data_IF_042671694234
#
_entry.id   IF_042671694234
#
_cell.length_a   1.000
_cell.length_b   1.000
_cell.length_c   1.000
_cell.angle_alpha   90.00
_cell.angle_beta   90.00
_cell.angle_gamma   90.00
#
_symmetry.space_group_name_H-M   'P 1'
#
loop_
_entity.id
_entity.type
_entity.pdbx_description
1 polymer ?
#
# COMPACT_ATOMS: atom_id res chain seq x y z
N UNK A 1 36.71 1.42 -67.47
CA UNK A 1 36.41 2.36 -66.04
C UNK A 1 35.30 2.43 -65.94
N UNK A 2 34.09 1.85 -65.07
CA UNK A 2 32.93 1.55 -64.47
C UNK A 2 33.07 1.49 -62.64
N UNK A 3 33.01 2.64 -62.27
CA UNK A 3 33.12 3.04 -60.59
C UNK A 3 31.80 2.75 -59.91
N UNK A 4 31.29 1.52 -59.20
CA UNK A 4 30.02 1.32 -58.65
C UNK A 4 30.27 1.74 -57.46
N UNK A 5 29.23 3.11 -57.56
CA UNK A 5 28.97 3.77 -56.67
C UNK A 5 28.28 2.49 -55.17
N UNK A 6 28.52 2.35 -54.41
CA UNK A 6 27.96 1.50 -53.08
C UNK A 6 27.40 2.22 -51.93
N UNK A 7 25.96 3.02 -51.87
CA UNK A 7 25.36 3.71 -50.83
C UNK A 7 25.41 2.87 -49.90
N UNK A 8 25.88 3.14 -48.39
CA UNK A 8 25.60 2.71 -47.20
C UNK A 8 24.22 2.54 -47.37
N UNK A 9 23.39 1.61 -47.09
CA UNK A 9 22.23 1.71 -45.67
C UNK A 9 22.31 2.28 -44.67
N UNK A 10 22.03 3.10 -43.80
CA UNK A 10 21.86 3.10 -42.47
C UNK A 10 21.25 2.95 -42.21
N UNK A 11 20.91 1.18 -41.67
CA UNK A 11 19.52 0.79 -40.17
C UNK A 11 19.82 1.32 -39.40
N UNK A 12 18.55 2.05 -39.38
CA UNK A 12 18.36 2.63 -37.64
C UNK A 12 17.40 1.51 -37.08
N UNK A 13 18.20 0.89 -36.24
CA UNK A 13 17.61 0.20 -35.34
C UNK A 13 16.69 1.12 -34.17
N UNK A 14 15.71 0.90 -34.41
CA UNK A 14 14.65 1.48 -33.88
C UNK A 14 14.58 0.64 -32.69
N UNK A 15 15.05 0.71 -31.44
CA UNK A 15 14.81 -0.05 -30.28
C UNK A 15 13.31 -0.21 -30.11
N UNK A 16 12.49 -0.59 -29.70
CA UNK A 16 11.37 -0.63 -29.17
C UNK A 16 11.04 -0.18 -27.79
N UNK A 17 11.17 1.09 -27.30
CA UNK A 17 10.52 1.56 -26.41
C UNK A 17 9.47 0.62 -25.45
N UNK A 18 10.03 -0.14 -24.45
CA UNK A 18 9.90 -0.87 -23.35
C UNK A 18 9.17 0.75 -22.82
N UNK A 19 7.79 1.06 -22.70
CA UNK A 19 6.73 1.78 -22.04
C UNK A 19 6.82 1.70 -20.53
N UNK A 20 7.57 2.07 -19.75
CA UNK A 20 7.37 1.91 -18.37
C UNK A 20 6.59 2.65 -18.04
N UNK A 21 5.73 2.13 -17.32
CA UNK A 21 3.85 2.55 -16.70
C UNK A 21 4.39 4.19 -16.01
N UNK A 22 3.81 4.81 -16.80
CA UNK A 22 4.09 6.27 -16.15
C UNK A 22 3.18 6.30 -14.34
N UNK A 23 4.32 6.60 -13.52
CA UNK A 23 3.69 7.05 -12.40
C UNK A 23 2.74 8.40 -12.35
N UNK A 24 1.32 8.10 -11.89
CA UNK A 24 0.61 9.65 -12.18
C UNK A 24 -0.32 9.38 -10.59
N UNK A 25 -0.34 11.04 -10.49
CA UNK A 25 -1.15 11.34 -9.13
C UNK A 25 -2.68 11.39 -9.79
N UNK A 26 -3.66 10.56 -8.64
CA UNK A 26 -4.98 11.24 -8.73
C UNK A 26 -4.90 12.55 -8.12
N UNK A 27 -5.43 13.67 -9.20
CA UNK A 27 -6.21 14.78 -8.52
C UNK A 27 -7.59 15.45 -8.15
N UNK A 28 -8.17 14.35 -8.70
CA UNK A 28 -9.89 14.54 -8.72
C UNK A 28 -10.50 12.97 -9.06
N UNK A 29 -10.52 12.51 -7.68
CA UNK A 29 -10.99 10.96 -8.04
C UNK A 29 -12.52 10.92 -8.25
N UNK A 30 -13.66 12.77 -8.03
CA UNK A 30 -14.67 12.61 -8.14
C UNK A 30 -15.22 12.00 -9.70
N UNK A 31 -14.22 12.36 -10.38
CA UNK A 31 -14.37 12.79 -11.84
C UNK A 31 -14.04 11.42 -12.50
N UNK A 32 -14.09 10.34 -11.50
CA UNK A 32 -14.03 8.74 -12.16
C UNK A 32 -15.27 8.37 -12.74
N UNK A 33 -15.11 7.34 -13.74
CA UNK A 33 -15.94 6.83 -14.59
C UNK A 33 -16.66 5.52 -14.34
N UNK A 34 -17.08 5.38 -13.26
CA UNK A 34 -17.69 4.03 -12.16
C UNK A 34 -18.35 3.05 -13.12
N UNK A 35 -19.21 3.43 -13.79
CA UNK A 35 -20.04 2.41 -14.92
C UNK A 35 -19.57 1.98 -15.67
N UNK A 36 -18.09 2.03 -16.23
CA UNK A 36 -17.32 1.42 -16.93
C UNK A 36 -17.40 0.29 -17.26
N UNK A 37 -17.43 -0.68 -17.79
CA UNK A 37 -17.23 -1.75 -17.79
C UNK A 37 -16.13 -2.17 -18.97
N UNK A 38 -14.46 -2.00 -19.01
CA UNK A 38 -13.50 -1.72 -19.66
C UNK A 38 -13.50 -2.88 -20.31
N UNK A 39 -14.31 -3.60 -20.65
CA UNK A 39 -14.73 -5.40 -21.72
C UNK A 39 -15.63 -4.86 -22.97
N UNK A 40 -16.53 -3.89 -22.50
CA UNK A 40 -17.45 -3.18 -23.01
C UNK A 40 -16.86 -2.38 -23.99
N UNK A 41 -15.82 -1.41 -23.67
CA UNK A 41 -14.96 -0.06 -24.34
C UNK A 41 -13.86 -0.74 -25.68
N UNK A 42 -14.21 -0.85 -27.00
CA UNK A 42 -13.41 -1.38 -27.77
C UNK A 42 -11.93 -0.31 -27.93
N UNK A 43 -12.27 1.10 -27.24
CA UNK A 43 -11.01 2.19 -27.36
C UNK A 43 -10.11 2.17 -26.23
N UNK A 44 -10.50 1.08 -25.54
CA UNK A 44 -9.47 1.07 -24.55
C UNK A 44 -8.59 -0.18 -24.57
N UNK A 45 -9.41 -1.41 -25.36
CA UNK A 45 -8.59 -2.16 -26.49
C UNK A 45 -7.74 -1.79 -26.99
N UNK A 46 -7.84 -1.16 -27.95
CA UNK A 46 -6.88 -0.15 -28.51
C UNK A 46 -5.83 0.28 -28.34
N UNK A 47 -6.28 1.22 -27.12
CA UNK A 47 -5.50 1.99 -26.31
C UNK A 47 -4.50 1.05 -25.66
N UNK A 48 -4.70 -0.04 -24.98
CA UNK A 48 -3.82 -1.01 -24.52
C UNK A 48 -2.50 -1.85 -25.44
N UNK A 49 -3.50 -2.11 -26.66
CA UNK A 49 -2.62 -2.56 -27.73
C UNK A 49 -1.68 -1.55 -28.27
N UNK A 50 -2.08 -0.09 -28.31
CA UNK A 50 -1.01 0.85 -28.63
C UNK A 50 0.12 1.07 -27.40
N UNK A 51 -0.55 1.39 -26.10
CA UNK A 51 0.42 1.48 -25.29
C UNK A 51 1.65 -0.05 -25.35
N UNK A 52 1.27 -0.82 -26.03
CA UNK A 52 2.49 -2.23 -26.01
C UNK A 52 1.86 -3.15 -24.93
N UNK A 53 0.91 -3.37 -24.07
CA UNK A 53 0.29 -4.12 -23.37
C UNK A 53 -0.11 -5.69 -24.32
N UNK A 54 1.24 -6.66 -23.29
CA UNK A 54 0.87 -8.16 -23.83
C UNK A 54 -0.75 -8.90 -23.66
N UNK A 55 -1.48 -9.41 -24.15
CA UNK A 55 -2.90 -9.70 -24.48
C UNK A 55 -2.81 -10.14 -22.61
N UNK A 56 -2.91 -11.21 -21.82
CA UNK A 56 -2.90 -11.90 -21.30
C UNK A 56 -2.79 -10.70 -19.72
N UNK A 57 -1.96 -9.12 -19.91
CA UNK A 57 -2.26 -8.28 -18.82
C UNK A 57 -3.55 -7.76 -19.55
N UNK A 58 -3.27 -7.27 -20.69
CA UNK A 58 -5.11 -6.93 -21.32
C UNK A 58 -5.88 -7.74 -20.65
N UNK A 59 -6.66 -9.00 -20.77
CA UNK A 59 -7.44 -9.93 -20.39
C UNK A 59 -7.58 -9.30 -19.09
N UNK A 60 -6.38 -9.51 -17.90
CA UNK A 60 -6.77 -9.13 -16.58
C UNK A 60 -6.95 -7.77 -16.42
N UNK A 61 -6.63 -6.75 -17.11
CA UNK A 61 -6.75 -5.84 -16.63
C UNK A 61 -9.10 -5.27 -17.21
N UNK A 62 -9.37 -6.02 -18.38
CA UNK A 62 -10.32 -6.01 -18.50
C UNK A 62 -11.19 -6.54 -17.89
N UNK A 63 -10.53 -8.20 -17.00
CA UNK A 63 -11.90 -8.63 -16.40
C UNK A 63 -11.94 -8.10 -14.83
N UNK A 64 -10.62 -6.85 -14.30
CA UNK A 64 -10.54 -6.51 -13.20
C UNK A 64 -11.15 -4.86 -13.00
N UNK A 65 -11.42 -4.65 -14.59
CA UNK A 65 -11.84 -3.08 -14.63
C UNK A 65 -13.26 -3.53 -14.61
N UNK A 66 -13.97 -4.18 -13.66
CA UNK A 66 -15.50 -4.06 -13.66
C UNK A 66 -16.04 -3.19 -12.49
N UNK A 67 -16.82 -2.20 -12.60
CA UNK A 67 -17.71 -1.77 -11.48
C UNK A 67 -17.35 -1.93 -10.28
N UNK A 68 -18.02 -3.87 -10.56
CA UNK A 68 -18.31 -4.68 -9.27
C UNK A 68 -16.57 -4.93 -8.02
N UNK A 69 -15.92 -4.52 -8.91
CA UNK A 69 -14.62 -4.82 -8.76
C UNK A 69 -14.32 -3.72 -7.76
N UNK A 70 -14.65 -2.37 -7.46
CA UNK A 70 -14.11 -0.80 -6.75
C UNK A 70 -14.60 -1.68 -5.69
N UNK A 71 -13.36 -0.91 -4.52
CA UNK A 71 -13.75 -1.46 -3.32
C UNK A 71 -14.93 -0.28 -2.36
N UNK A 72 -15.60 -0.48 -1.47
CA UNK A 72 -17.17 0.00 -0.97
C UNK A 72 -16.86 1.66 -0.66
N UNK A 73 -16.13 2.24 -0.51
CA UNK A 73 -15.92 3.21 -0.50
C UNK A 73 -15.47 4.27 -1.90
N UNK A 74 -15.51 3.75 -2.89
CA UNK A 74 -15.91 4.40 -4.37
C UNK A 74 -17.04 3.81 -4.77
N UNK A 75 -17.51 2.80 -4.75
CA UNK A 75 -18.33 1.49 -5.48
C UNK A 75 -20.01 2.69 -5.67
N UNK A 76 -20.40 3.74 -4.88
CA UNK A 76 -21.29 4.67 -4.97
C UNK A 76 -21.02 6.19 -4.68
N UNK A 77 -21.95 6.67 -5.02
CA UNK A 77 -22.13 8.62 -5.51
C UNK A 77 -21.48 8.87 -3.55
N UNK A 78 -22.20 8.51 -3.25
CA UNK A 78 -21.91 8.98 -1.50
C UNK A 78 -20.88 8.35 -0.99
N UNK A 79 -20.21 7.33 -1.71
CA UNK A 79 -18.97 6.81 -0.60
C UNK A 79 -17.73 7.75 -1.56
N UNK A 80 -17.89 7.68 -2.91
CA UNK A 80 -16.97 8.32 -3.60
C UNK A 80 -16.86 9.83 -3.04
N UNK A 81 -17.98 10.46 -2.55
CA UNK A 81 -17.92 11.62 -2.37
C UNK A 81 -17.21 12.08 -0.88
N UNK A 82 -17.83 10.92 0.07
CA UNK A 82 -17.07 10.83 1.55
C UNK A 82 -15.48 10.64 1.15
N UNK A 83 -14.93 10.23 0.19
CA UNK A 83 -13.79 9.62 0.53
C UNK A 83 -12.88 10.44 -1.02
N UNK A 84 -13.06 11.23 -1.67
CA UNK A 84 -12.41 12.07 -2.30
C UNK A 84 -11.20 12.46 -2.03
N UNK A 85 -10.99 13.47 -0.75
CA UNK A 85 -9.76 13.75 -0.38
C UNK A 85 -8.79 12.15 -0.31
N UNK A 86 -9.31 11.25 0.53
CA UNK A 86 -8.43 10.02 0.49
C UNK A 86 -7.76 9.47 -0.90
N UNK A 87 -8.78 9.90 -2.30
CA UNK A 87 -8.50 9.08 -3.49
C UNK A 87 -7.25 9.26 -3.81
N UNK A 88 -6.88 11.05 -3.20
CA UNK A 88 -5.71 10.96 -4.17
C UNK A 88 -4.52 10.93 -3.22
N UNK A 89 -4.32 9.88 -2.76
CA UNK A 89 -3.06 9.15 -1.75
C UNK A 89 -2.92 7.50 -2.56
N UNK A 90 -4.08 7.52 -3.18
CA UNK A 90 -3.42 6.12 -4.30
C UNK A 90 -1.83 6.27 -4.79
N UNK A 91 -1.56 5.49 -5.22
CA UNK A 91 -0.46 5.08 -5.77
C UNK A 91 -0.83 4.65 -6.86
N UNK A 92 -0.76 5.13 -8.27
CA UNK A 92 -1.03 4.83 -9.76
C UNK A 92 -0.28 4.68 -10.90
N UNK A 93 -0.59 3.99 -11.47
CA UNK A 93 0.04 4.04 -12.86
C UNK A 93 -0.50 4.04 -14.05
N UNK A 94 -0.39 4.80 -14.85
CA UNK A 94 -1.01 5.29 -16.24
C UNK A 94 -0.37 3.79 -17.26
N UNK A 95 -1.98 3.27 -17.80
CA UNK A 95 -1.57 2.21 -18.69
C UNK A 95 -1.99 2.68 -20.18
N UNK A 96 -2.46 3.97 -20.30
CA UNK A 96 -3.51 4.06 -21.56
C UNK A 96 -3.74 5.38 -21.65
N UNK A 97 -3.88 6.09 -23.00
CA UNK A 97 -4.54 7.25 -22.95
C UNK A 97 -5.69 6.44 -24.10
N UNK A 98 -6.87 7.13 -24.41
CA UNK A 98 -7.44 6.77 -25.33
C UNK A 98 -8.46 8.34 -24.84
N UNK A 99 -9.21 8.14 -26.28
CA UNK A 99 -9.86 8.73 -26.29
C UNK A 99 -11.92 8.21 -27.09
N UNK A 100 -12.64 8.58 -26.34
CA UNK A 100 -13.94 8.58 -27.11
C UNK A 100 -15.23 9.61 -26.71
N UNK A 101 -16.69 9.19 -27.19
CA UNK A 101 -17.20 10.72 -27.40
C UNK A 101 -17.71 11.79 -26.38
N UNK A 102 -16.97 11.44 -25.23
CA UNK A 102 -16.80 12.10 -23.90
C UNK A 102 -15.66 12.64 -23.85
N UNK A 103 -14.62 12.86 -24.54
CA UNK A 103 -13.49 12.92 -24.81
C UNK A 103 -12.14 12.32 -24.05
N UNK A 104 -10.84 12.95 -23.78
CA UNK A 104 -9.63 12.06 -24.12
C UNK A 104 -9.88 11.92 -22.13
N UNK A 105 -9.55 10.36 -22.03
CA UNK A 105 -9.51 9.93 -20.95
C UNK A 105 -7.74 8.98 -21.08
N UNK A 106 -8.11 8.46 -19.58
CA UNK A 106 -6.97 7.78 -19.28
C UNK A 106 -7.44 6.41 -17.99
N UNK A 107 -6.69 5.22 -18.88
CA UNK A 107 -7.02 4.51 -17.92
C UNK A 107 -5.58 4.38 -16.85
N UNK A 108 -5.39 4.05 -15.89
CA UNK A 108 -4.78 3.76 -14.55
C UNK A 108 -5.46 2.74 -13.83
N UNK A 109 -3.93 2.10 -13.39
CA UNK A 109 -3.81 0.84 -12.72
C UNK A 109 -3.53 1.46 -11.10
N UNK A 110 -3.85 0.96 -10.26
CA UNK A 110 -3.59 1.09 -8.98
C UNK A 110 -3.64 -0.64 -8.18
N UNK A 111 -1.89 -0.45 -8.06
CA UNK A 111 -1.67 -2.05 -7.66
C UNK A 111 -1.67 -2.11 -6.14
N UNK A 112 -2.69 -2.94 -5.57
CA UNK A 112 -2.67 -3.59 -3.95
C UNK A 112 -1.47 -3.63 -3.52
N UNK A 113 -0.43 -4.24 -4.16
CA UNK A 113 1.07 -4.13 -3.13
C UNK A 113 1.58 -2.84 -3.10
N UNK A 114 0.99 -1.90 -3.98
CA UNK A 114 1.74 -0.27 -3.50
C UNK A 114 0.78 0.55 -2.81
N UNK A 115 -0.50 0.07 -2.41
CA UNK A 115 -1.56 0.65 -1.81
C UNK A 115 -2.36 0.47 -0.16
N UNK A 116 -1.27 -0.57 0.73
CA UNK A 116 -2.07 -1.30 1.03
C UNK A 116 -1.67 -0.38 2.90
N UNK A 117 -1.47 0.99 2.23
CA UNK A 117 -1.25 1.70 3.13
C UNK A 117 -3.06 2.64 3.46
N UNK A 118 -3.86 2.34 2.18
CA UNK A 118 -5.17 2.98 2.38
C UNK A 118 -5.98 2.34 3.09
N UNK A 119 -7.10 3.37 3.72
CA UNK A 119 -8.54 2.24 4.54
C UNK A 119 -8.68 1.10 3.83
N UNK A 120 -9.55 0.34 4.93
CA UNK A 120 -9.93 -0.60 4.64
C UNK A 120 -11.23 -0.50 3.56
N UNK A 121 -12.10 0.47 3.54
CA UNK A 121 -12.93 0.95 3.20
C UNK A 121 -13.01 1.31 1.26
N UNK A 122 -11.13 1.66 1.56
CA UNK A 122 -11.02 1.90 -0.08
C UNK A 122 -9.73 0.93 -0.82
N UNK A 123 -9.44 -0.12 -0.13
CA UNK A 123 -8.09 -0.99 -0.56
C UNK A 123 -9.23 -2.15 -0.68
N UNK A 124 -8.92 -2.33 -2.47
CA UNK A 124 -9.46 -3.87 -3.17
C UNK A 124 -8.38 -5.09 -2.75
N UNK A 125 -8.54 -6.39 -2.86
CA UNK A 125 -7.83 -7.52 -2.66
C UNK A 125 -7.21 -7.69 -4.20
N UNK A 126 -7.58 -7.18 -4.82
CA UNK A 126 -6.98 -7.46 -6.39
C UNK A 126 -6.58 -6.13 -7.31
N UNK A 127 -5.49 -6.01 -8.28
CA UNK A 127 -5.41 -4.62 -8.90
C UNK A 127 -6.54 -3.85 -9.00
N UNK A 128 -6.60 -2.58 -9.09
CA UNK A 128 -7.69 -2.10 -9.44
C UNK A 128 -7.55 -1.04 -10.24
N UNK A 129 -8.14 -0.82 -11.77
CA UNK A 129 -8.45 -0.10 -12.40
C UNK A 129 -9.35 0.72 -12.56
N UNK A 130 -8.84 1.80 -12.72
CA UNK A 130 -9.96 3.67 -13.22
C UNK A 130 -9.28 3.87 -14.41
N UNK A 131 -10.66 4.48 -15.06
CA UNK A 131 -10.93 5.44 -15.73
C UNK A 131 -11.09 7.05 -15.56
N UNK A 132 -10.39 7.35 -15.35
CA UNK A 132 -10.48 8.89 -15.43
C UNK A 132 -9.94 9.93 -16.34
N UNK A 133 -10.51 11.03 -16.85
CA UNK A 133 -10.25 11.81 -17.42
C UNK A 133 -8.75 12.50 -17.65
N UNK A 134 -7.86 13.11 -18.70
CA UNK A 134 -6.68 12.97 -18.54
C UNK A 134 -6.47 14.59 -17.33
N UNK A 135 -7.27 15.59 -17.18
CA UNK A 135 -7.24 16.51 -16.32
C UNK A 135 -7.80 16.09 -14.91
N UNK A 136 -7.95 15.12 -14.43
CA UNK A 136 -8.06 14.64 -13.44
C UNK A 136 -6.63 13.64 -12.54
N UNK A 137 -6.17 13.59 -13.69
CA UNK A 137 -4.50 13.05 -13.30
C UNK A 137 -3.52 14.33 -13.47
N UNK A 138 -2.55 13.99 -12.39
CA UNK A 138 -0.99 15.32 -12.30
C UNK A 138 -0.14 14.18 -12.37
N UNK A 139 1.09 14.57 -13.57
CA UNK A 139 2.48 13.94 -13.43
C UNK A 139 2.76 13.75 -11.70
N UNK A 140 2.77 12.50 -11.44
CA UNK A 140 3.47 12.01 -10.39
C UNK A 140 4.76 12.63 -10.12
N UNK A 141 4.93 13.56 -9.53
CA UNK A 141 6.37 14.18 -8.87
C UNK A 141 6.95 13.04 -8.63
N UNK A 142 8.19 12.50 -9.53
CA UNK A 142 8.53 10.82 -9.53
C UNK A 142 9.22 11.08 -8.06
N UNK A 143 8.96 10.00 -7.58
CA UNK A 143 8.78 9.18 -6.21
C UNK A 143 10.35 8.99 -6.02
N UNK A 144 11.26 9.64 -6.71
CA UNK A 144 12.94 9.60 -6.43
C UNK A 144 13.18 10.65 -4.95
N UNK A 145 12.48 10.51 -4.11
CA UNK A 145 12.85 10.99 -2.72
C UNK A 145 12.48 10.61 -1.90
N UNK A 146 11.00 10.26 -1.90
CA UNK A 146 10.32 9.58 -0.76
C UNK A 146 11.09 8.14 -0.66
N UNK A 147 11.85 7.64 0.23
CA UNK A 147 12.21 6.40 0.57
C UNK A 147 10.77 5.54 0.88
N UNK A 148 11.20 4.25 0.18
CA UNK A 148 9.75 3.36 0.22
C UNK A 148 9.87 3.16 1.46
N UNK A 149 8.15 2.91 1.55
CA UNK A 149 8.18 2.80 3.50
C UNK A 149 8.62 1.37 3.75
N UNK A 150 9.37 1.70 5.56
CA UNK A 150 10.23 0.16 5.55
C UNK A 150 9.51 -0.57 5.64
N UNK A 151 9.43 -1.99 5.14
CA UNK A 151 8.64 -2.99 5.80
C UNK A 151 8.30 -3.04 7.24
N UNK A 152 9.32 -2.29 8.14
CA UNK A 152 10.08 -2.50 9.20
C UNK A 152 11.49 -3.57 9.49
N UNK A 153 11.66 -3.42 10.72
CA UNK A 153 12.94 -4.61 10.72
C UNK A 153 12.57 -5.90 10.74
N UNK A 154 13.81 -6.70 11.09
CA UNK A 154 13.41 -8.28 10.47
C UNK A 154 12.92 -8.72 11.75
N UNK A 155 11.77 -9.08 11.86
CA UNK A 155 11.22 -10.27 13.07
C UNK A 155 11.49 -11.66 13.44
N UNK A 156 11.96 -12.09 12.01
CA UNK A 156 12.43 -13.95 12.45
C UNK A 156 13.11 -13.49 13.03
N UNK A 157 14.47 -13.37 13.62
CA UNK A 157 15.64 -13.40 14.17
C UNK A 157 14.88 -12.50 15.93
N UNK A 158 13.92 -12.34 16.13
CA UNK A 158 13.65 -11.53 17.08
C UNK A 158 13.02 -12.83 18.68
N UNK A 159 13.20 -12.88 19.41
CA UNK A 159 12.76 -13.44 20.46
C UNK A 159 11.33 -13.49 20.59
N UNK A 160 10.49 -14.89 20.69
CA UNK A 160 9.00 -14.69 20.72
C UNK A 160 8.57 -14.24 21.65
N UNK A 161 7.41 -13.77 22.18
CA UNK A 161 7.18 -13.07 22.53
C UNK A 161 5.52 -13.26 22.89
N UNK A 162 4.81 -13.37 24.70
CA UNK A 162 3.93 -13.95 25.16
C UNK A 162 2.81 -12.82 25.62
N UNK A 163 1.55 -12.15 24.87
CA UNK A 163 0.86 -11.33 25.92
C UNK A 163 -0.17 -12.04 27.04
N UNK A 164 0.40 -11.18 27.62
CA UNK A 164 -0.13 -11.95 29.27
C UNK A 164 -1.48 -10.97 29.86
N UNK A 165 -1.02 -9.68 29.76
CA UNK A 165 -2.40 -8.92 30.26
C UNK A 165 -2.43 -7.91 29.03
N UNK A 166 -3.23 -8.14 28.98
CA UNK A 166 -3.81 -7.37 26.93
C UNK A 166 -3.80 -5.94 27.29
N UNK A 167 -4.33 -5.53 28.25
CA UNK A 167 -4.94 -4.10 28.87
C UNK A 167 -3.36 -3.32 29.16
N UNK A 168 -2.41 -3.85 29.05
CA UNK A 168 -0.99 -3.66 29.91
C UNK A 168 -0.49 -2.78 28.76
N UNK A 169 -1.18 -2.31 27.58
CA UNK A 169 -0.69 -1.44 26.71
C UNK A 169 -0.69 -0.17 26.51
N UNK A 170 0.56 0.25 26.13
CA UNK A 170 0.46 1.59 25.91
C UNK A 170 0.74 2.51 24.64
N UNK A 171 -1.36 2.46 24.13
CA UNK A 171 -2.11 2.54 23.33
C UNK A 171 -1.41 3.83 22.23
N UNK A 172 -1.12 5.02 23.15
CA UNK A 172 -0.71 6.21 22.47
C UNK A 172 0.62 6.57 23.17
N UNK A 173 1.12 6.00 22.85
CA UNK A 173 2.89 5.92 23.76
C UNK A 173 3.58 6.75 22.25
N UNK A 174 3.91 8.10 22.48
CA UNK A 174 4.68 8.70 21.42
C UNK A 174 5.78 8.14 21.58
N UNK A 175 5.94 6.97 20.52
CA UNK A 175 7.77 6.58 20.80
C UNK A 175 8.73 7.61 19.45
N UNK A 176 8.40 8.47 18.79
CA UNK A 176 9.10 9.60 17.92
C UNK A 176 9.47 10.44 18.98
N UNK A 177 8.98 10.93 20.10
CA UNK A 177 9.17 11.82 21.21
C UNK A 177 10.40 11.51 22.00
N UNK A 178 10.26 9.95 22.47
CA UNK A 178 11.39 9.25 23.51
C UNK A 178 12.62 9.01 22.13
N UNK A 179 13.40 10.16 22.85
CA UNK A 179 14.76 9.79 22.47
C UNK A 179 15.69 9.19 22.98
N UNK A 180 15.61 8.31 24.18
CA UNK A 180 16.34 7.37 24.75
C UNK A 180 16.09 5.91 23.70
N UNK A 181 14.82 5.68 23.59
CA UNK A 181 14.28 4.61 22.79
C UNK A 181 14.44 4.71 21.36
N UNK A 182 15.16 5.78 20.67
CA UNK A 182 14.93 5.62 19.52
C UNK A 182 16.68 5.67 19.28
N UNK A 183 17.13 6.50 19.86
CA UNK A 183 19.19 6.09 20.06
C UNK A 183 19.06 4.29 20.41
N UNK A 184 18.11 3.95 21.25
CA UNK A 184 18.58 2.30 21.77
C UNK A 184 18.42 1.23 20.56
N UNK A 185 17.28 1.75 19.77
CA UNK A 185 16.79 1.30 18.40
C UNK A 185 17.80 1.50 17.64
N UNK A 186 18.48 2.43 17.55
CA UNK A 186 19.62 2.51 16.80
C UNK A 186 20.89 1.94 16.54
N UNK A 187 21.02 1.58 18.22
CA UNK A 187 21.93 0.68 19.06
C UNK A 187 21.57 -0.90 19.03
N UNK A 188 20.08 -1.27 18.32
CA UNK A 188 20.06 -2.62 17.64
C UNK A 188 20.35 -2.90 16.40
N UNK A 189 20.76 -1.82 15.70
CA UNK A 189 20.97 -1.96 14.39
C UNK A 189 19.61 -1.67 13.23
N UNK A 190 19.01 -0.66 14.06
CA UNK A 190 17.66 -0.51 13.10
C UNK A 190 17.57 0.92 12.10
N UNK A 191 18.04 1.02 10.76
CA UNK A 191 17.77 1.82 9.74
C UNK A 191 17.18 2.89 9.98
N UNK A 192 17.45 4.45 10.03
CA UNK A 192 16.22 5.05 10.23
C UNK A 192 14.84 5.03 9.40
N UNK A 193 14.60 4.57 8.65
CA UNK A 193 13.52 3.80 7.64
C UNK A 193 13.28 2.90 8.46
N UNK A 194 13.20 2.21 9.31
CA UNK A 194 12.89 0.99 10.03
C UNK A 194 12.03 1.68 11.29
N UNK A 195 12.66 2.48 11.99
CA UNK A 195 12.96 3.36 13.00
C UNK A 195 11.12 4.34 12.80
N UNK A 196 11.28 5.00 11.16
CA UNK A 196 10.28 5.75 11.22
C UNK A 196 9.07 4.72 10.90
N UNK A 197 9.12 3.29 10.53
CA UNK A 197 8.01 2.57 9.95
C UNK A 197 7.50 2.15 11.69
N UNK A 198 8.66 1.50 12.64
CA UNK A 198 8.11 1.52 13.94
C UNK A 198 7.32 2.26 14.40
N UNK A 199 7.74 3.80 14.46
CA UNK A 199 6.97 4.67 15.23
C UNK A 199 5.76 4.84 14.94
N UNK A 200 5.75 5.31 13.54
CA UNK A 200 4.47 5.43 12.86
C UNK A 200 3.51 4.30 13.02
N UNK A 201 3.74 3.06 12.78
CA UNK A 201 2.91 1.90 13.26
C UNK A 201 2.57 1.50 14.59
N UNK A 202 3.36 2.13 15.42
CA UNK A 202 3.55 2.00 17.18
C UNK A 202 2.38 2.54 17.85
N UNK A 203 1.40 3.82 17.42
CA UNK A 203 0.15 4.81 17.57
C UNK A 203 -0.89 3.62 17.11
N UNK A 204 -1.99 3.65 18.05
CA UNK A 204 -3.50 3.40 17.57
C UNK A 204 -4.01 3.60 16.45
N UNK A 205 -3.99 4.76 16.46
CA UNK A 205 -4.22 5.26 14.93
C UNK A 205 -4.00 5.15 13.80
N UNK A 206 -2.72 4.24 13.41
CA UNK A 206 -2.12 3.33 12.51
C UNK A 206 -2.45 1.77 12.99
N UNK A 207 -2.75 1.20 13.76
CA UNK A 207 -3.67 -0.11 14.00
C UNK A 207 -4.93 -0.38 12.96
N UNK A 208 -5.17 -1.58 13.15
CA UNK A 208 -6.47 -2.10 12.50
C UNK A 208 -7.63 -1.27 12.72
N UNK A 209 -9.19 -1.46 12.11
CA UNK A 209 -9.65 -0.36 12.33
C UNK A 209 -10.74 -0.83 13.39
N UNK A 210 -10.89 -2.02 13.89
CA UNK A 210 -11.71 -2.26 15.34
C UNK A 210 -10.61 -1.99 16.61
N UNK A 211 -9.59 -1.78 16.50
CA UNK A 211 -8.69 -1.29 17.74
C UNK A 211 -7.93 -0.53 17.83
N UNK A 212 -8.03 0.86 16.65
CA UNK A 212 -7.72 2.06 16.27
C UNK A 212 -8.24 3.00 17.84
N UNK A 213 -8.78 2.84 18.16
CA UNK A 213 -9.31 4.05 19.57
C UNK A 213 -9.66 3.03 20.65
N UNK A 214 -9.85 3.66 21.90
CA UNK A 214 -9.86 2.58 23.19
C UNK A 214 -11.53 2.15 23.11
N UNK A 215 -12.47 2.67 22.46
CA UNK A 215 -13.88 2.44 22.52
C UNK A 215 -13.82 0.92 22.07
N UNK A 216 -12.81 0.47 20.98
CA UNK A 216 -12.96 -0.37 19.39
C UNK A 216 -11.99 -1.23 19.86
N UNK A 217 -11.10 -0.84 20.74
CA UNK A 217 -10.06 -2.13 21.57
C UNK A 217 -10.66 -2.48 22.13
N UNK A 218 -11.23 -2.11 23.50
CA UNK A 218 -11.56 -1.95 24.66
C UNK A 218 -12.17 -3.87 25.00
N UNK A 219 -12.98 -3.86 23.66
CA UNK A 219 -14.27 -5.23 24.00
C UNK A 219 -13.56 -6.46 23.26
N UNK A 220 -12.14 -5.86 22.62
CA UNK A 220 -11.51 -7.28 21.96
C UNK A 220 -10.08 -7.20 22.44
N UNK A 221 -10.09 -6.63 24.07
CA UNK A 221 -8.21 -7.37 24.21
C UNK A 221 -8.13 -8.77 24.66
N UNK A 222 -9.67 -9.77 24.42
CA UNK A 222 -9.23 -10.70 24.48
C UNK A 222 -8.47 -11.61 23.53
N UNK A 223 -8.67 -11.20 22.39
CA UNK A 223 -7.81 -11.54 20.86
C UNK A 223 -6.29 -10.60 21.27
N UNK A 224 -6.08 -9.94 21.68
CA UNK A 224 -4.63 -9.95 22.21
C UNK A 224 -3.81 -10.38 22.31
N UNK A 225 -4.11 -11.43 23.30
CA UNK A 225 -3.51 -12.82 24.06
C UNK A 225 -3.18 -13.63 22.93
N UNK A 226 -3.94 -13.37 21.74
CA UNK A 226 -4.04 -14.49 19.95
C UNK A 226 -2.60 -14.24 19.28
N UNK A 227 -2.49 -12.81 19.37
CA UNK A 227 -1.65 -12.50 18.55
C UNK A 227 -0.23 -13.18 18.68
N UNK A 228 0.53 -13.71 17.64
CA UNK A 228 1.59 -13.88 17.69
C UNK A 228 3.03 -12.90 17.49
N UNK A 229 3.52 -12.78 18.56
CA UNK A 229 4.39 -11.21 18.62
C UNK A 229 5.74 -11.68 18.90
N UNK A 230 6.50 -11.19 18.59
CA UNK A 230 7.81 -11.19 18.85
C UNK A 230 9.06 -10.02 19.75
N UNK A 231 9.76 -9.55 20.61
CA UNK A 231 10.15 -8.45 21.12
C UNK A 231 11.06 -7.55 20.22
N UNK A 232 10.71 -6.64 19.67
CA UNK A 232 11.93 -5.75 19.44
C UNK A 232 12.66 -4.92 19.75
N UNK A 233 12.61 -4.51 20.84
CA UNK A 233 13.07 -4.15 21.66
C UNK A 233 12.47 -3.81 23.14
N UNK A 234 13.24 -3.42 24.31
CA UNK A 234 12.66 -2.96 25.63
C UNK A 234 13.46 -2.15 26.29
N UNK A 235 12.84 -1.59 26.88
CA UNK A 235 13.80 -0.19 27.64
C UNK A 235 12.64 -0.04 28.99
N UNK A 236 13.31 0.15 30.57
CA UNK A 236 12.74 0.77 31.43
C UNK A 236 12.06 -0.38 31.89
N UNK A 237 10.21 -0.43 32.35
CA UNK A 237 9.22 -1.35 32.40
C UNK A 237 8.66 -1.42 31.23
N UNK A 238 9.16 -1.28 30.09
CA UNK A 238 8.37 -1.23 28.67
C UNK A 238 9.26 -2.44 27.54
N UNK A 239 7.91 -2.79 26.75
CA UNK A 239 8.67 -3.89 25.77
C UNK A 239 8.00 -3.09 24.53
N UNK A 240 8.69 -3.36 23.55
CA UNK A 240 7.89 -3.07 22.04
C UNK A 240 8.10 -4.83 21.13
N UNK A 241 6.65 -4.95 21.27
CA UNK A 241 6.52 -5.79 19.97
C UNK A 241 6.20 -5.44 18.56
N UNK A 242 6.54 -6.44 18.31
CA UNK A 242 6.43 -6.29 16.25
C UNK A 242 5.23 -7.42 16.33
N UNK A 243 3.72 -7.53 15.70
CA UNK A 243 3.24 -8.41 15.55
C UNK A 243 2.97 -8.36 14.05
N UNK A 244 3.75 -9.52 13.86
CA UNK A 244 4.08 -9.28 12.04
C UNK A 244 2.59 -9.41 11.23
N UNK A 245 2.17 -9.56 10.00
CA UNK A 245 0.90 -9.40 9.43
C UNK A 245 1.22 -10.89 8.91
N UNK A 246 1.68 -11.79 8.44
CA UNK A 246 2.33 -12.54 8.02
C UNK A 246 1.51 -14.11 9.24
N UNK A 247 2.01 -13.62 9.98
CA UNK A 247 1.76 -14.43 11.47
C UNK A 247 0.70 -14.38 11.98
N UNK A 248 -0.11 -13.09 11.27
CA UNK A 248 -1.66 -13.05 12.02
C UNK A 248 -2.63 -13.03 11.36
N UNK A 249 -2.44 -13.23 9.65
CA UNK A 249 -3.40 -13.16 8.97
C UNK A 249 -4.77 -13.87 9.17
N UNK A 250 -4.99 -14.65 10.11
CA UNK A 250 -6.02 -15.42 10.18
C UNK A 250 -7.04 -14.87 11.88
N UNK A 251 -6.47 -13.95 12.20
CA UNK A 251 -6.61 -12.94 13.37
C UNK A 251 -8.32 -12.76 12.58
N UNK A 252 -9.08 -12.30 13.67
CA UNK A 252 -10.38 -11.55 13.56
C UNK A 252 -10.28 -10.52 12.48
N UNK A 253 -11.38 -10.27 11.86
CA UNK A 253 -11.63 -8.81 11.18
C UNK A 253 -11.18 -7.54 12.10
N UNK A 254 -10.68 -6.57 11.90
CA UNK A 254 -11.13 -5.32 12.49
C UNK A 254 -9.61 -5.68 13.38
N UNK A 255 -9.48 -6.46 13.82
CA UNK A 255 -8.28 -7.24 14.64
C UNK A 255 -6.87 -7.86 13.76
N UNK A 256 -6.71 -8.61 12.55
CA UNK A 256 -5.80 -8.61 11.71
C UNK A 256 -5.31 -7.47 11.79
N UNK A 257 -3.81 -7.81 11.38
CA UNK A 257 -2.65 -6.52 10.87
C UNK A 257 -2.84 -6.66 9.36
N UNK A 258 -2.75 -5.60 8.45
CA UNK A 258 -2.58 -5.31 7.21
C UNK A 258 -1.54 -5.11 6.62
N UNK A 259 -0.26 -4.89 7.41
CA UNK A 259 1.10 -4.56 7.88
C UNK A 259 2.04 -4.74 9.25
N UNK A 260 2.48 -5.13 9.71
CA UNK A 260 3.61 -5.30 10.60
C UNK A 260 2.97 -3.99 12.01
N UNK A 261 2.60 -4.38 12.57
CA UNK A 261 2.00 -3.41 13.63
C UNK A 261 3.06 -3.30 14.87
N UNK A 262 3.21 -2.44 15.54
CA UNK A 262 4.31 -2.47 16.99
C UNK A 262 3.21 -1.92 17.76
N UNK A 263 3.66 -2.58 19.11
CA UNK A 263 2.63 -2.40 19.88
C UNK A 263 3.73 -2.18 21.60
N UNK A 264 3.46 -0.91 22.14
CA UNK A 264 4.44 -0.65 23.43
C UNK A 264 3.74 -1.13 24.56
N UNK A 265 4.33 -2.45 25.55
CA UNK A 265 3.66 -3.13 26.46
C UNK A 265 4.36 -2.67 27.48
N UNK A 266 3.75 -2.92 29.21
CA UNK A 266 4.61 -3.10 30.10
C UNK A 266 5.06 -4.49 29.89
N UNK A 267 6.30 -4.54 30.41
CA UNK A 267 7.22 -5.31 30.98
C UNK A 267 6.32 -6.81 31.68
N UNK A 268 5.71 -6.20 32.74
CA UNK A 268 5.02 -6.93 33.43
C UNK A 268 3.99 -7.61 32.93
N UNK A 269 3.25 -7.20 31.96
CA UNK A 269 1.97 -7.72 30.85
C UNK A 269 2.86 -8.57 29.94
N UNK A 270 4.00 -8.77 29.55
CA UNK A 270 4.39 -9.56 28.31
C UNK A 270 5.38 -10.67 28.94
N UNK A 271 5.64 -11.77 28.28
CA UNK A 271 6.34 -13.22 28.67
C UNK A 271 7.18 -13.05 27.16
N UNK A 272 8.07 -12.72 27.69
CA UNK A 272 9.25 -12.80 26.70
C UNK A 272 10.06 -14.14 26.64
N UNK A 273 10.01 -15.75 25.39
CA UNK A 273 10.93 -16.63 25.41
C UNK A 273 12.31 -16.66 25.53
N UNK A 274 13.18 -16.67 25.91
CA UNK A 274 14.79 -16.58 25.70
C UNK A 274 15.14 -17.46 24.94
N UNK A 275 15.80 -17.46 23.74
CA UNK A 275 16.25 -17.50 22.58
C UNK A 275 17.28 -19.02 23.22
N UNK A 276 17.11 -19.99 23.18
CA UNK A 276 17.99 -21.38 23.34
C UNK A 276 19.41 -20.82 22.11
#
# INVERSE_FOLDING_TARGET
MRKLNILPALLLLTAPAASAQEAVRITDIAQMVRKHDLAKDPAIRSGMQAAGMDEERMNNALDLGKAANLPVGLSTDSALAANIAAGANYKAHRICNYTDEAGPKVLVQVPVEENTHMPEDLRSDQDMYIVLPEGALGTALTDAMRPKPSPGPNWKYMPSARITTADGVYATYDLGSDIDVLTKLIGLGMSQAEIDAVVFRSHERNWPAGIDSFERRYPKLKHFRKYKAFEAAHWDDKVLLVIPYQMNKRMPIGTRPHMDIYMVYAKSAVSVKEKK
#
